data_IF_164184855286
#
_entry.id   IF_164184855286
#
_cell.length_a   1.000
_cell.length_b   1.000
_cell.length_c   1.000
_cell.angle_alpha   90.00
_cell.angle_beta   90.00
_cell.angle_gamma   90.00
#
_symmetry.space_group_name_H-M   'P 1'
#
loop_
_entity.id
_entity.type
_entity.pdbx_description
1 polymer ?
#
# COMPACT_ATOMS: atom_id res chain seq x y z
N UNK A 1 -2.33 11.84 -40.19
CA UNK A 1 -3.09 10.91 -38.75
C UNK A 1 -1.59 9.72 -38.50
N UNK A 2 -1.51 10.41 -36.82
CA UNK A 2 -0.67 9.50 -36.32
C UNK A 2 -0.83 8.18 -36.55
N UNK A 3 -0.32 6.99 -37.09
CA UNK A 3 -0.32 5.44 -37.58
C UNK A 3 0.09 5.24 -35.86
N UNK A 4 -1.17 5.34 -34.73
CA UNK A 4 -0.72 5.16 -33.27
C UNK A 4 -2.07 4.31 -33.37
N UNK A 5 -1.72 2.64 -33.24
CA UNK A 5 -2.52 1.51 -32.98
C UNK A 5 -3.14 1.53 -32.00
N UNK A 6 -4.62 1.59 -31.96
CA UNK A 6 -5.38 1.87 -30.98
C UNK A 6 -5.28 0.75 -30.20
N UNK A 7 -5.07 0.62 -28.60
CA UNK A 7 -4.97 -0.86 -28.12
C UNK A 7 -5.80 -0.36 -26.58
N UNK A 8 -6.43 -1.45 -25.84
CA UNK A 8 -6.98 -1.11 -25.05
C UNK A 8 -6.45 -2.33 -24.08
N UNK A 9 -6.28 -1.89 -22.89
CA UNK A 9 -5.54 -2.74 -21.68
C UNK A 9 -6.52 -4.04 -21.71
N UNK A 10 -6.01 -4.76 -21.60
CA UNK A 10 -7.08 -6.53 -21.11
C UNK A 10 -6.44 -7.62 -20.44
N UNK A 11 -6.86 -7.91 -19.85
CA UNK A 11 -5.95 -9.06 -18.63
C UNK A 11 -4.57 -8.59 -18.14
N UNK A 12 -3.40 -9.30 -18.32
CA UNK A 12 -1.72 -8.79 -18.27
C UNK A 12 -1.46 -8.19 -19.83
N UNK A 13 -2.29 -7.90 -20.43
CA UNK A 13 -1.63 -7.56 -22.02
C UNK A 13 -3.07 -5.89 -22.76
N UNK A 14 -2.76 -5.81 -23.78
CA UNK A 14 -3.59 -5.35 -24.88
C UNK A 14 -4.19 -5.50 -25.82
N UNK A 15 -5.00 -5.53 -26.05
CA UNK A 15 -5.92 -5.70 -27.23
C UNK A 15 -5.60 -4.49 -28.51
N UNK A 16 -5.12 -4.93 -29.64
CA UNK A 16 -5.77 -4.00 -30.65
C UNK A 16 -7.12 -3.95 -31.44
N UNK A 17 -6.99 -2.56 -31.42
CA UNK A 17 -8.46 -2.00 -31.73
C UNK A 17 -8.46 -1.72 -33.72
N UNK A 18 -8.95 -2.66 -34.43
CA UNK A 18 -9.40 -1.99 -35.65
C UNK A 18 -10.37 -1.73 -35.97
N UNK A 19 -10.78 0.00 -36.22
CA UNK A 19 -11.87 0.52 -36.62
C UNK A 19 -12.11 0.67 -38.03
N UNK A 20 -13.93 0.68 -38.36
CA UNK A 20 -13.75 0.82 -39.76
C UNK A 20 -13.69 2.04 -40.28
N UNK A 21 -13.55 1.96 -41.35
CA UNK A 21 -12.59 2.78 -41.82
C UNK A 21 -13.24 4.42 -41.95
N UNK A 22 -14.58 4.38 -41.63
CA UNK A 22 -15.19 5.74 -42.01
C UNK A 22 -14.93 6.51 -40.55
N UNK A 23 -15.09 5.77 -39.38
CA UNK A 23 -15.23 5.63 -37.78
C UNK A 23 -13.79 6.60 -37.23
N UNK A 24 -14.38 7.87 -36.47
CA UNK A 24 -13.12 8.54 -36.47
C UNK A 24 -13.62 8.22 -34.06
N UNK A 25 -11.84 7.82 -34.08
CA UNK A 25 -12.19 8.04 -32.48
C UNK A 25 -11.56 9.35 -32.00
N UNK A 26 -12.23 9.75 -31.14
CA UNK A 26 -11.48 10.67 -29.99
C UNK A 26 -10.64 9.81 -28.75
N UNK A 27 -9.28 10.19 -28.88
CA UNK A 27 -8.71 9.12 -28.04
C UNK A 27 -8.85 10.42 -26.38
N UNK A 28 -9.15 9.41 -25.75
CA UNK A 28 -9.47 10.18 -24.32
C UNK A 28 -8.29 9.85 -23.30
N UNK A 29 -6.90 10.21 -23.10
CA UNK A 29 -6.17 9.36 -22.11
C UNK A 29 -5.19 10.19 -21.29
N UNK A 30 -4.93 9.51 -20.05
CA UNK A 30 -4.71 10.34 -19.16
C UNK A 30 -2.81 11.20 -19.70
N UNK A 31 -2.48 12.07 -19.30
CA UNK A 31 -1.25 12.68 -19.24
C UNK A 31 -0.15 11.82 -19.05
N UNK A 32 0.84 11.58 -19.94
CA UNK A 32 2.08 11.03 -20.05
C UNK A 32 2.78 11.25 -18.18
N UNK A 33 3.43 10.69 -17.27
CA UNK A 33 3.85 11.30 -16.21
C UNK A 33 4.97 10.25 -16.20
N UNK A 34 6.34 11.26 -16.73
CA UNK A 34 7.85 10.62 -16.69
C UNK A 34 7.94 10.13 -15.74
N UNK A 35 8.36 8.61 -15.82
CA UNK A 35 8.70 7.66 -14.51
C UNK A 35 10.27 8.22 -13.92
N UNK A 36 10.51 7.94 -12.86
CA UNK A 36 11.45 8.19 -11.79
C UNK A 36 12.41 7.50 -12.45
N UNK A 37 13.73 8.25 -12.57
CA UNK A 37 15.30 7.69 -12.96
C UNK A 37 15.48 6.46 -11.94
N UNK A 38 15.25 6.88 -10.80
CA UNK A 38 15.83 6.19 -9.42
C UNK A 38 14.43 6.13 -8.65
N UNK A 39 13.50 4.90 -8.65
CA UNK A 39 12.72 4.87 -7.64
C UNK A 39 13.13 4.54 -6.27
N UNK A 40 14.29 3.94 -6.46
CA UNK A 40 14.41 3.48 -4.63
C UNK A 40 14.97 4.76 -4.01
N UNK A 41 15.78 5.71 -4.68
CA UNK A 41 16.24 6.97 -4.03
C UNK A 41 15.57 7.90 -3.83
N UNK A 42 14.41 7.65 -4.77
CA UNK A 42 13.40 8.84 -4.19
C UNK A 42 12.32 8.60 -3.06
N UNK A 43 12.12 7.27 -3.07
CA UNK A 43 11.86 6.90 -2.05
C UNK A 43 12.71 7.40 -0.36
N UNK A 44 13.96 6.79 -0.80
CA UNK A 44 14.72 6.94 0.69
C UNK A 44 15.08 8.70 0.66
N UNK A 45 14.35 9.38 -0.10
CA UNK A 45 14.23 11.03 -0.32
C UNK A 45 13.65 11.16 0.93
N UNK A 46 12.03 11.03 -0.12
CA UNK A 46 10.86 10.91 0.82
C UNK A 46 10.61 10.38 2.34
N UNK A 47 11.21 9.59 2.80
CA UNK A 47 11.55 8.52 3.90
C UNK A 47 12.09 10.19 4.79
N UNK A 48 13.19 10.29 4.32
CA UNK A 48 14.26 11.59 4.85
C UNK A 48 13.92 12.66 5.58
N UNK A 49 12.91 13.24 4.12
CA UNK A 49 11.85 14.73 4.23
C UNK A 49 11.14 15.06 3.97
N UNK A 50 10.26 14.29 4.75
CA UNK A 50 8.74 14.60 5.27
C UNK A 50 7.79 15.62 4.91
N UNK A 51 6.97 15.46 5.03
CA UNK A 51 6.17 16.65 4.62
C UNK A 51 5.20 16.96 6.05
N UNK A 52 5.82 18.30 6.43
CA UNK A 52 5.16 17.76 8.04
C UNK A 52 5.26 17.16 9.41
N UNK A 53 5.81 16.28 9.08
CA UNK A 53 6.52 15.32 10.11
C UNK A 53 7.64 15.49 10.61
N UNK A 54 8.23 14.76 11.79
CA UNK A 54 9.22 13.96 11.75
C UNK A 54 9.75 12.68 10.58
N UNK A 55 10.96 12.52 10.23
CA UNK A 55 11.69 11.35 9.93
C UNK A 55 10.73 10.04 10.30
N UNK A 56 11.10 9.58 9.48
CA UNK A 56 10.54 7.44 10.30
C UNK A 56 11.53 7.29 11.00
N UNK A 57 12.69 7.75 11.34
CA UNK A 57 13.44 7.13 11.97
C UNK A 57 13.50 8.08 13.34
N UNK A 58 12.85 8.67 13.07
CA UNK A 58 12.70 9.93 14.65
C UNK A 58 11.44 9.50 15.51
N UNK A 59 10.18 9.28 14.63
CA UNK A 59 8.96 8.31 14.83
C UNK A 59 9.06 7.32 15.65
N UNK A 60 10.21 6.55 14.69
CA UNK A 60 10.14 4.84 16.06
C UNK A 60 11.07 4.97 17.12
N UNK A 61 12.52 5.91 17.64
CA UNK A 61 12.31 6.06 18.66
C UNK A 61 11.51 5.87 19.90
N UNK A 62 12.38 5.14 20.61
CA UNK A 62 11.61 4.36 22.20
C UNK A 62 9.76 3.68 22.01
N UNK A 63 9.64 2.83 20.76
CA UNK A 63 8.25 2.57 20.47
C UNK A 63 9.06 0.86 20.41
N UNK A 64 8.08 0.51 21.29
CA UNK A 64 8.15 -1.23 21.02
C UNK A 64 7.69 -1.66 19.96
N UNK A 65 6.44 -1.21 19.14
CA UNK A 65 5.66 -1.94 18.30
C UNK A 65 5.35 -1.43 16.99
N UNK A 66 5.29 -1.80 15.82
CA UNK A 66 5.00 -0.78 14.80
C UNK A 66 3.81 -1.69 13.84
N UNK A 67 2.77 -1.00 12.96
CA UNK A 67 2.27 -1.87 12.26
C UNK A 67 1.95 -0.86 11.29
N UNK A 68 2.42 -1.59 9.28
CA UNK A 68 2.49 -0.76 8.69
C UNK A 68 1.24 -0.76 7.99
N UNK A 69 0.26 -0.44 7.92
CA UNK A 69 -1.00 -0.39 6.69
C UNK A 69 -0.93 -0.44 5.03
N UNK A 70 -0.96 -1.37 4.32
CA UNK A 70 -0.85 -1.51 2.73
C UNK A 70 -2.15 -1.52 2.40
N UNK A 71 -2.57 -1.10 1.10
CA UNK A 71 -3.59 -1.47 -0.07
C UNK A 71 -3.43 -2.99 0.05
N UNK A 72 -4.96 -3.63 -0.06
CA UNK A 72 -4.93 -4.80 -0.93
C UNK A 72 -4.37 -4.92 -2.56
N UNK A 73 -4.26 -5.98 -3.24
CA UNK A 73 -4.45 -6.25 -4.70
C UNK A 73 -4.90 -5.28 -5.35
N UNK A 74 -5.90 -5.09 -5.33
CA UNK A 74 -6.81 -4.17 -5.96
C UNK A 74 -6.26 -2.85 -6.58
N UNK A 75 -4.83 -2.13 -5.86
CA UNK A 75 -4.51 -1.24 -5.58
C UNK A 75 -2.82 -1.31 -6.42
N UNK A 76 -2.63 -0.63 -7.32
CA UNK A 76 -1.20 -0.69 -8.28
C UNK A 76 0.11 -0.05 -7.15
N UNK A 77 -0.32 -0.44 -5.71
CA UNK A 77 1.06 0.52 -4.92
C UNK A 77 2.45 -0.68 -4.72
N UNK A 78 3.64 0.14 -5.15
CA UNK A 78 4.89 -0.95 -5.64
C UNK A 78 5.14 -1.14 -4.14
N UNK A 79 4.73 -1.75 -3.10
CA UNK A 79 5.11 -1.88 -1.87
C UNK A 79 6.70 -2.60 -1.65
N UNK A 80 7.22 -3.45 -2.75
CA UNK A 80 8.15 -4.18 -2.58
C UNK A 80 9.23 -2.23 -2.79
N UNK A 81 8.94 -0.96 -3.14
CA UNK A 81 10.48 -0.12 -2.78
C UNK A 81 9.94 0.67 -1.96
N UNK A 82 8.91 0.40 -0.94
CA UNK A 82 9.50 0.60 0.21
C UNK A 82 9.14 0.18 1.90
N UNK A 83 8.35 -0.99 1.44
CA UNK A 83 8.35 -1.96 2.98
C UNK A 83 9.78 -1.90 3.65
N UNK A 84 10.28 -2.90 2.90
CA UNK A 84 11.47 -3.28 4.00
C UNK A 84 12.48 -2.10 4.40
N UNK A 85 13.07 -0.90 3.40
CA UNK A 85 13.44 -0.15 4.03
C UNK A 85 12.98 1.06 5.20
N UNK A 86 11.36 0.66 5.17
CA UNK A 86 10.37 1.57 6.08
C UNK A 86 11.10 0.29 7.52
N UNK A 87 10.22 -0.81 7.09
CA UNK A 87 10.89 -1.61 8.64
C UNK A 87 12.62 -1.69 9.11
N UNK A 88 13.47 -1.36 7.89
CA UNK A 88 15.09 -1.38 8.26
C UNK A 88 14.82 -0.69 9.30
N UNK A 89 14.65 0.68 8.52
CA UNK A 89 14.57 1.98 9.64
C UNK A 89 13.97 2.26 11.01
N UNK A 90 12.79 1.47 10.99
CA UNK A 90 12.13 0.95 12.55
C UNK A 90 13.11 -0.13 13.15
N UNK A 91 13.62 -0.87 12.40
CA UNK A 91 14.65 -1.99 13.16
C UNK A 91 15.78 -1.67 14.11
N UNK A 92 16.64 -0.17 12.84
CA UNK A 92 17.94 0.23 13.35
C UNK A 92 17.07 1.52 14.34
N UNK A 93 16.02 2.12 14.33
CA UNK A 93 15.55 2.92 15.70
C UNK A 93 15.53 2.09 17.16
N UNK A 94 15.66 0.61 17.00
CA UNK A 94 15.29 0.22 18.07
C UNK A 94 13.60 -0.70 18.05
N UNK A 95 13.34 -0.71 17.30
CA UNK A 95 11.66 -1.79 17.79
C UNK A 95 12.64 -3.01 17.41
N UNK A 96 12.39 -3.87 17.87
CA UNK A 96 12.31 -5.37 17.82
C UNK A 96 11.77 -6.08 16.09
N UNK A 97 12.67 -7.00 15.40
CA UNK A 97 11.79 -7.20 14.31
C UNK A 97 10.56 -7.70 14.14
N UNK A 98 10.03 -8.69 15.33
CA UNK A 98 8.63 -9.22 15.33
C UNK A 98 8.11 -8.26 15.98
N UNK A 99 7.84 -7.49 16.31
CA UNK A 99 7.22 -6.28 16.63
C UNK A 99 6.52 -5.20 15.80
N UNK A 100 7.28 -6.17 14.70
CA UNK A 100 6.77 -5.09 13.58
C UNK A 100 5.57 -6.06 12.88
N UNK A 101 4.64 -5.12 12.35
CA UNK A 101 3.54 -6.16 11.05
C UNK A 101 3.41 -5.08 10.63
N UNK A 102 2.45 -5.86 9.06
CA UNK A 102 2.10 -4.90 8.10
C UNK A 102 0.85 -5.83 8.11
N UNK A 103 -0.46 -4.65 7.78
CA UNK A 103 -1.35 -5.27 7.82
C UNK A 103 -2.23 -4.79 6.47
N UNK A 104 -2.55 -5.78 5.99
CA UNK A 104 -3.55 -5.35 4.66
C UNK A 104 -4.37 -4.77 4.59
N UNK A 105 -5.18 -3.54 4.22
CA UNK A 105 -6.33 -2.95 4.41
C UNK A 105 -6.99 -3.49 3.10
N UNK A 106 -7.92 -4.68 3.22
CA UNK A 106 -8.69 -5.30 2.74
C UNK A 106 -10.22 -4.23 2.14
N UNK A 107 -10.23 -3.82 3.19
CA UNK A 107 -11.53 -2.97 3.64
C UNK A 107 -12.47 -4.25 3.58
N UNK A 108 -13.63 -4.41 2.51
CA UNK A 108 -14.66 -5.34 2.55
C UNK A 108 -14.56 -6.19 1.90
N UNK A 109 -13.17 -6.20 0.71
CA UNK A 109 -12.38 -7.25 0.25
C UNK A 109 -12.59 -8.66 0.78
N UNK A 110 -12.48 -9.77 -0.06
CA UNK A 110 -11.96 -10.99 0.31
C UNK A 110 -10.39 -10.50 0.97
N UNK A 111 -9.76 -11.58 1.46
CA UNK A 111 -7.94 -11.58 1.83
C UNK A 111 -7.47 -11.67 0.65
N UNK A 112 -6.39 -11.60 0.95
CA UNK A 112 -4.83 -11.65 -0.61
C UNK A 112 -4.47 -13.15 0.34
N UNK A 113 -3.91 -14.19 -0.95
CA UNK A 113 -3.99 -15.54 0.20
C UNK A 113 -2.67 -16.11 -1.02
N UNK A 114 -2.24 -16.94 -0.67
CA UNK A 114 -0.37 -17.28 -1.13
C UNK A 114 0.34 -16.58 -2.19
N UNK A 115 0.31 -17.01 -3.36
CA UNK A 115 0.56 -16.20 -4.57
C UNK A 115 0.27 -14.93 -4.90
N UNK A 116 -0.99 -14.86 -4.04
CA UNK A 116 -1.20 -13.11 -4.74
C UNK A 116 -1.11 -12.13 -3.45
N UNK A 117 -1.17 -12.65 -2.31
CA UNK A 117 -0.13 -11.92 -1.17
C UNK A 117 1.22 -11.98 -1.55
N UNK A 118 2.20 -13.20 -2.01
CA UNK A 118 3.23 -12.95 -2.26
C UNK A 118 3.41 -11.90 -3.61
N UNK A 119 2.75 -11.63 -4.75
CA UNK A 119 2.91 -10.72 -5.62
C UNK A 119 2.30 -9.33 -5.03
N UNK A 120 1.61 -9.26 -3.92
CA UNK A 120 1.04 -7.73 -3.58
C UNK A 120 2.12 -7.47 -2.58
N UNK A 121 2.99 -7.94 -2.08
CA UNK A 121 4.35 -7.83 -0.64
C UNK A 121 5.35 -7.68 -1.67
N UNK A 122 5.36 -7.95 -2.78
CA UNK A 122 6.74 -7.91 -3.96
C UNK A 122 7.96 -8.32 -3.23
N UNK A 123 8.33 -8.52 -2.24
CA UNK A 123 9.55 -8.49 -1.20
C UNK A 123 9.31 -9.69 -0.20
N UNK A 124 10.56 -11.36 -0.55
CA UNK A 124 10.25 -12.16 -0.07
C UNK A 124 10.93 -12.30 1.27
N UNK A 125 11.88 -11.10 1.60
CA UNK A 125 12.25 -11.03 2.95
C UNK A 125 11.32 -10.19 3.71
N UNK A 126 10.55 -9.47 3.53
CA UNK A 126 9.39 -9.29 4.12
C UNK A 126 8.20 -10.10 4.62
N UNK A 127 7.99 -10.79 4.05
CA UNK A 127 6.91 -12.56 4.21
C UNK A 127 7.91 -13.41 4.91
N UNK A 128 8.74 -13.48 5.07
CA UNK A 128 9.75 -14.62 6.16
C UNK A 128 10.29 -14.04 7.08
N UNK A 129 10.56 -12.20 7.00
CA UNK A 129 10.81 -11.62 8.71
C UNK A 129 9.73 -11.01 9.36
N UNK A 130 8.73 -10.23 9.20
CA UNK A 130 7.80 -9.73 9.54
C UNK A 130 6.42 -10.43 9.29
N UNK A 131 5.43 -10.14 10.38
CA UNK A 131 4.05 -10.87 10.34
C UNK A 131 3.54 -9.66 9.29
N UNK A 132 2.70 -10.51 8.42
CA UNK A 132 1.76 -9.91 7.30
C UNK A 132 0.77 -10.70 7.03
N UNK A 133 -0.65 -10.07 8.04
CA UNK A 133 -1.74 -10.17 7.97
C UNK A 133 -2.89 -9.93 7.28
N UNK A 134 -3.97 -9.81 6.93
CA UNK A 134 -5.20 -9.91 6.37
C UNK A 134 -6.10 -9.02 7.43
N UNK A 135 -6.78 -7.35 7.18
CA UNK A 135 -7.98 -7.51 7.76
C UNK A 135 -9.06 -8.43 7.42
N UNK A 136 -10.10 -8.34 8.02
CA UNK A 136 -11.11 -9.29 8.17
C UNK A 136 -12.40 -7.89 8.51
N UNK A 137 -12.89 -7.15 8.00
CA UNK A 137 -14.17 -6.16 8.19
C UNK A 137 -15.46 -6.14 8.67
N UNK A 138 -15.54 -8.29 8.97
CA UNK A 138 -16.79 -8.76 9.44
C UNK A 138 -16.46 -9.49 10.41
N UNK A 139 -15.10 -9.85 10.95
CA UNK A 139 -14.69 -10.44 12.34
C UNK A 139 -14.86 -9.20 13.70
N UNK A 140 -15.94 -8.75 13.74
CA UNK A 140 -15.98 -7.59 15.02
C UNK A 140 -14.83 -7.77 16.53
N UNK A 141 -14.72 -8.80 16.77
CA UNK A 141 -13.30 -9.52 17.50
C UNK A 141 -12.04 -8.83 17.02
N UNK A 142 -11.91 -8.52 15.68
CA UNK A 142 -10.63 -7.92 15.36
C UNK A 142 -10.95 -6.95 15.29
N UNK A 143 -11.37 -6.30 15.81
CA UNK A 143 -11.82 -4.57 15.92
C UNK A 143 -11.58 -3.88 17.06
N UNK A 144 -11.46 -2.43 17.64
CA UNK A 144 -11.87 -1.92 18.95
C UNK A 144 -12.61 -0.72 18.47
N UNK A 145 -13.37 -0.54 19.21
CA UNK A 145 -14.19 0.35 19.48
C UNK A 145 -13.58 1.95 19.93
N UNK A 146 -13.90 2.91 18.82
CA UNK A 146 -13.51 4.06 18.82
C UNK A 146 -14.81 5.28 19.03
N UNK A 147 -15.92 4.40 19.17
CA UNK A 147 -16.59 5.43 18.98
C UNK A 147 -17.46 6.14 17.91
N UNK A 148 -18.03 7.52 17.96
CA UNK A 148 -18.80 7.73 17.28
C UNK A 148 -17.67 9.32 16.33
N UNK A 149 -18.12 9.30 14.81
CA UNK A 149 -17.96 10.00 14.55
C UNK A 149 -18.89 11.76 14.78
N UNK A 150 -17.86 13.24 15.53
CA UNK A 150 -19.00 14.01 15.57
C UNK A 150 -19.72 14.38 15.42
N UNK A 151 -19.80 14.33 13.74
CA UNK A 151 -20.62 15.60 13.38
C UNK A 151 -22.46 14.58 12.97
N UNK A 152 -21.46 12.79 12.35
CA UNK A 152 -22.61 12.16 12.01
C UNK A 152 -23.02 11.24 12.34
N UNK A 153 -22.51 11.03 13.67
CA UNK A 153 -22.53 10.24 14.94
C UNK A 153 -22.53 8.52 14.14
N UNK A 154 -21.52 8.20 13.41
CA UNK A 154 -21.01 7.42 12.92
C UNK A 154 -20.11 6.27 13.50
N UNK A 155 -20.36 5.01 13.47
CA UNK A 155 -20.09 4.23 14.45
C UNK A 155 -18.40 3.89 13.51
N UNK A 156 -17.17 3.95 14.71
CA UNK A 156 -15.37 4.14 14.06
C UNK A 156 -15.40 2.95 15.09
N UNK A 157 -15.21 1.19 14.01
CA UNK A 157 -14.30 0.40 14.26
C UNK A 157 -12.93 0.57 13.60
N UNK A 158 -11.76 0.09 14.25
CA UNK A 158 -10.82 0.26 13.45
C UNK A 158 -10.16 -1.28 14.09
N UNK A 159 -8.76 -1.68 12.96
CA UNK A 159 -8.26 -2.70 13.31
C UNK A 159 -7.63 -3.08 13.88
N UNK A 160 -7.63 -4.16 15.56
CA UNK A 160 -6.85 -4.18 16.45
C UNK A 160 -5.49 -3.60 16.04
N UNK A 161 -4.93 -4.76 15.24
CA UNK A 161 -3.38 -4.50 15.02
C UNK A 161 -2.95 -3.07 15.01
N UNK A 162 -3.53 -2.49 14.46
CA UNK A 162 -3.38 -1.25 13.91
C UNK A 162 -3.45 -0.16 15.20
N UNK A 163 -4.65 -0.29 15.66
CA UNK A 163 -4.79 0.82 16.82
C UNK A 163 -3.99 0.12 18.22
N UNK A 164 -3.19 -1.16 18.29
CA UNK A 164 -2.70 -1.37 19.44
C UNK A 164 -1.14 -0.77 19.47
N UNK A 165 -1.01 -0.67 18.17
CA UNK A 165 0.68 -0.53 17.80
C UNK A 165 0.97 0.41 18.30
N UNK A 166 2.24 1.06 19.03
CA UNK A 166 2.70 2.42 19.52
C UNK A 166 3.29 3.39 18.20
N UNK A 167 3.80 2.46 17.18
CA UNK A 167 4.03 3.53 15.67
C UNK A 167 2.81 2.58 14.66
N UNK A 168 2.29 3.93 14.10
CA UNK A 168 0.80 3.36 12.99
C UNK A 168 1.34 4.08 11.67
N UNK A 169 2.18 3.63 10.85
CA UNK A 169 2.00 4.21 9.61
C UNK A 169 1.11 3.69 8.45
N UNK A 170 0.58 4.38 7.61
CA UNK A 170 -0.31 4.36 6.43
C UNK A 170 0.04 5.15 5.01
#
# INVERSE_FOLDING_TARGET
MTDETIAISYGRGHLPLTLPEKAKATLIRKRALPKLADPHQAIATALNAPVASAPLSELAKGRNSACILICDITRPVPNRLFLRPMIETMVAAGIPLKAISVLVATGLHRPNLGDELAELIGDPWVLENVRVDNHYARNEAAHVDLGHTRTRNTPVKLDRLFVEADLRIA
#
